data_IF_446518856887
#
_entry.id   IF_446518856887
#
_cell.length_a   1.000
_cell.length_b   1.000
_cell.length_c   1.000
_cell.angle_alpha   90.00
_cell.angle_beta   90.00
_cell.angle_gamma   90.00
#
_symmetry.space_group_name_H-M   'P 1'
#
loop_
_entity.id
_entity.type
_entity.pdbx_description
1 polymer ?
#
# COMPACT_ATOMS: atom_id res chain seq x y z
N UNK A 1 59.61 -40.85 -41.51
CA UNK A 1 59.45 -39.34 -40.97
C UNK A 1 57.76 -39.53 -41.98
N UNK A 2 56.90 -39.82 -40.59
CA UNK A 2 55.60 -39.92 -41.01
C UNK A 2 54.74 -39.20 -40.48
N UNK A 3 54.20 -38.06 -40.92
CA UNK A 3 53.03 -37.54 -40.04
C UNK A 3 51.73 -37.80 -39.86
N UNK A 4 51.06 -37.95 -38.79
CA UNK A 4 50.16 -37.88 -38.05
C UNK A 4 49.50 -36.54 -38.66
N UNK A 5 48.03 -36.82 -39.10
CA UNK A 5 47.01 -36.22 -39.24
C UNK A 5 45.63 -36.47 -38.50
N UNK A 6 46.03 -35.21 -37.53
CA UNK A 6 44.80 -35.16 -36.28
C UNK A 6 43.76 -35.08 -36.61
N UNK A 7 42.65 -35.99 -37.22
CA UNK A 7 41.14 -35.63 -37.61
C UNK A 7 40.34 -35.09 -36.00
N UNK A 8 40.56 -33.82 -35.96
CA UNK A 8 39.49 -32.97 -34.85
C UNK A 8 37.64 -33.49 -35.16
N UNK A 9 37.54 -34.40 -34.55
CA UNK A 9 35.98 -34.51 -35.11
C UNK A 9 35.29 -33.22 -34.09
N UNK A 10 34.59 -32.85 -34.97
CA UNK A 10 33.33 -31.87 -34.52
C UNK A 10 32.44 -32.43 -34.48
N UNK A 11 32.31 -32.87 -32.85
CA UNK A 11 31.15 -33.19 -32.27
C UNK A 11 30.34 -32.03 -32.25
N UNK A 12 29.88 -31.77 -33.43
CA UNK A 12 28.44 -30.61 -32.91
C UNK A 12 27.76 -31.42 -31.84
N UNK A 13 27.72 -30.74 -30.18
CA UNK A 13 27.36 -31.30 -29.55
C UNK A 13 26.03 -30.18 -29.85
N UNK A 14 24.82 -30.97 -30.04
CA UNK A 14 22.95 -30.56 -30.34
C UNK A 14 22.68 -30.54 -29.54
N UNK A 15 23.07 -29.32 -28.54
CA UNK A 15 21.78 -28.81 -27.55
C UNK A 15 21.01 -28.07 -27.63
N UNK A 16 20.24 -28.69 -28.45
CA UNK A 16 18.70 -28.27 -28.02
C UNK A 16 17.94 -28.66 -26.87
N UNK A 17 18.90 -27.75 -25.92
CA UNK A 17 17.72 -27.80 -24.42
C UNK A 17 16.33 -26.98 -25.00
N UNK A 18 15.21 -27.89 -24.24
CA UNK A 18 13.98 -27.33 -24.35
C UNK A 18 13.91 -25.45 -24.02
N UNK A 19 13.77 -24.95 -24.82
CA UNK A 19 13.49 -23.60 -24.78
C UNK A 19 11.88 -23.51 -24.13
N UNK A 20 11.80 -23.14 -23.06
CA UNK A 20 10.52 -22.59 -22.38
C UNK A 20 9.81 -21.38 -23.29
N UNK A 21 8.22 -21.28 -23.31
CA UNK A 21 7.76 -20.31 -24.05
C UNK A 21 7.87 -19.33 -22.95
N UNK A 22 8.01 -17.86 -23.76
CA UNK A 22 8.46 -16.58 -23.26
C UNK A 22 7.31 -16.33 -22.27
N UNK A 23 6.43 -16.30 -22.05
CA UNK A 23 5.31 -16.54 -21.30
C UNK A 23 5.03 -16.80 -19.83
N UNK A 24 5.27 -18.36 -20.18
CA UNK A 24 5.83 -19.26 -18.79
C UNK A 24 7.15 -18.40 -17.76
N UNK A 25 8.04 -18.35 -18.90
CA UNK A 25 9.52 -17.76 -18.46
C UNK A 25 8.75 -16.56 -17.62
N UNK A 26 8.09 -15.70 -17.76
CA UNK A 26 7.56 -14.59 -17.37
C UNK A 26 6.75 -14.41 -16.12
N UNK A 27 5.93 -15.58 -16.00
CA UNK A 27 5.01 -15.85 -14.88
C UNK A 27 6.33 -16.46 -14.16
N UNK A 28 6.86 -17.46 -14.26
CA UNK A 28 7.87 -17.52 -13.47
C UNK A 28 8.89 -16.53 -12.57
N UNK A 29 9.14 -15.74 -13.35
CA UNK A 29 9.99 -15.07 -12.98
C UNK A 29 9.02 -13.41 -11.81
N UNK A 30 8.00 -13.54 -12.64
CA UNK A 30 6.61 -12.31 -11.80
C UNK A 30 6.64 -13.21 -10.28
N UNK A 31 6.01 -14.79 -10.65
CA UNK A 31 6.08 -15.07 -8.89
C UNK A 31 7.45 -15.15 -8.10
N UNK A 32 8.74 -15.25 -8.90
CA UNK A 32 9.56 -15.66 -7.88
C UNK A 32 10.32 -14.12 -7.50
N UNK A 33 10.00 -12.75 -7.85
CA UNK A 33 10.19 -11.58 -8.21
C UNK A 33 9.05 -11.46 -7.03
N UNK A 34 7.90 -11.56 -6.77
CA UNK A 34 6.93 -11.21 -5.59
C UNK A 34 7.16 -11.74 -4.54
N UNK A 35 7.85 -13.36 -4.61
CA UNK A 35 7.90 -14.30 -3.19
C UNK A 35 9.39 -13.77 -2.71
N UNK A 36 10.68 -12.67 -3.25
CA UNK A 36 11.70 -12.75 -3.23
C UNK A 36 11.72 -11.33 -2.49
N UNK A 37 11.08 -10.20 -3.14
CA UNK A 37 10.85 -8.86 -2.83
C UNK A 37 9.77 -8.55 -1.82
N UNK A 38 10.63 -8.01 -0.84
CA UNK A 38 10.03 -7.48 0.37
C UNK A 38 10.64 -6.18 0.76
N UNK A 39 9.57 -5.11 1.20
CA UNK A 39 9.75 -3.91 1.57
C UNK A 39 9.94 -3.47 3.12
N UNK A 40 10.25 -2.44 3.04
CA UNK A 40 11.59 -2.06 2.90
C UNK A 40 12.86 -2.24 1.78
N UNK A 41 12.35 -1.95 0.65
CA UNK A 41 13.86 -2.52 0.07
C UNK A 41 15.15 -2.59 0.91
N UNK A 42 15.67 -3.80 0.47
CA UNK A 42 17.40 -3.92 1.04
C UNK A 42 18.11 -4.57 0.08
N UNK A 43 19.36 -4.96 0.12
CA UNK A 43 19.96 -5.90 -0.86
C UNK A 43 19.92 -7.47 -0.72
N UNK A 44 19.34 -7.61 0.02
CA UNK A 44 19.00 -9.52 -0.01
C UNK A 44 17.55 -9.00 -0.32
N UNK A 45 16.69 -8.07 -0.74
CA UNK A 45 15.35 -8.28 -0.69
C UNK A 45 14.47 -7.71 -1.81
N UNK A 46 15.47 -7.44 -3.04
CA UNK A 46 15.31 -6.71 -4.03
C UNK A 46 15.76 -7.66 -5.45
N UNK A 47 15.17 -9.01 -5.18
CA UNK A 47 15.55 -10.12 -6.14
C UNK A 47 16.47 -9.81 -7.37
N UNK A 48 18.43 -9.45 -6.98
CA UNK A 48 19.19 -8.64 -7.43
C UNK A 48 19.92 -10.02 -8.62
N UNK A 49 19.82 -11.29 -8.36
CA UNK A 49 19.95 -12.45 -8.65
C UNK A 49 19.25 -12.54 -10.23
N UNK A 50 17.95 -12.56 -10.09
CA UNK A 50 16.63 -12.36 -11.05
C UNK A 50 17.00 -11.65 -12.31
N UNK A 51 17.78 -10.37 -11.39
CA UNK A 51 17.64 -8.76 -12.52
C UNK A 51 19.17 -8.89 -13.35
N UNK A 52 20.13 -9.11 -12.23
CA UNK A 52 21.31 -10.18 -13.32
C UNK A 52 21.44 -11.00 -14.43
N UNK A 53 20.18 -12.22 -14.22
CA UNK A 53 20.09 -13.34 -14.90
C UNK A 53 20.13 -12.98 -16.75
N UNK A 54 19.22 -12.21 -17.02
CA UNK A 54 18.73 -11.60 -18.15
C UNK A 54 18.36 -10.18 -18.12
N UNK A 55 18.53 -9.29 -19.20
CA UNK A 55 17.82 -8.35 -19.82
C UNK A 55 16.13 -8.37 -19.46
N UNK A 56 15.57 -9.47 -19.71
CA UNK A 56 14.38 -9.19 -19.94
C UNK A 56 13.94 -9.70 -18.35
N UNK A 57 14.17 -10.69 -17.75
CA UNK A 57 14.02 -10.78 -16.54
C UNK A 57 14.27 -9.06 -15.36
N UNK A 58 14.94 -8.60 -16.06
CA UNK A 58 15.39 -7.15 -15.36
C UNK A 58 14.12 -6.34 -15.61
N UNK A 59 13.51 -6.40 -16.39
CA UNK A 59 12.25 -5.39 -17.38
C UNK A 59 11.32 -6.07 -17.06
N UNK A 60 10.78 -7.58 -16.61
CA UNK A 60 9.59 -8.18 -15.77
C UNK A 60 9.47 -7.83 -14.27
N UNK A 61 11.06 -7.81 -13.73
CA UNK A 61 11.10 -7.53 -11.97
C UNK A 61 10.24 -6.10 -11.85
N UNK A 62 10.98 -4.84 -12.82
CA UNK A 62 10.76 -3.27 -12.23
C UNK A 62 9.52 -3.13 -11.33
N UNK A 63 8.04 -3.84 -12.42
CA UNK A 63 6.98 -3.37 -11.76
C UNK A 63 7.07 -3.92 -10.53
N UNK A 64 7.43 -4.42 -10.03
CA UNK A 64 7.37 -5.07 -8.26
C UNK A 64 8.46 -4.39 -7.38
N UNK A 65 9.37 -3.89 -7.92
CA UNK A 65 10.86 -3.18 -7.33
C UNK A 65 10.22 -1.79 -6.91
N UNK A 66 9.18 -1.37 -7.32
CA UNK A 66 8.42 0.05 -8.16
C UNK A 66 7.45 0.31 -6.86
N UNK A 67 6.73 -0.89 -6.91
CA UNK A 67 5.34 -1.59 -6.32
C UNK A 67 5.01 -0.19 -5.15
N UNK A 68 6.27 -0.09 -4.01
CA UNK A 68 6.28 0.57 -2.79
C UNK A 68 7.13 1.76 -3.15
N UNK A 69 6.82 3.21 -2.67
CA UNK A 69 7.71 4.12 -2.75
C UNK A 69 7.53 4.68 -1.15
N UNK A 70 8.99 4.72 -0.38
CA UNK A 70 9.09 5.24 0.80
C UNK A 70 9.50 6.79 0.22
N UNK A 71 8.99 8.11 0.13
CA UNK A 71 9.56 9.27 -0.74
C UNK A 71 10.80 10.02 0.12
N UNK A 72 11.10 9.45 1.59
CA UNK A 72 12.22 9.60 2.95
C UNK A 72 13.60 9.02 1.69
N UNK A 73 13.55 7.68 1.57
CA UNK A 73 14.09 6.44 1.23
C UNK A 73 14.61 6.21 -0.37
N UNK A 74 13.43 7.18 -0.65
CA UNK A 74 13.71 7.45 -2.29
C UNK A 74 14.55 8.24 -2.92
N UNK A 75 14.92 8.65 -2.43
CA UNK A 75 15.78 10.19 -2.22
C UNK A 75 17.25 10.22 -1.44
N UNK A 76 17.42 9.05 -1.12
CA UNK A 76 18.76 8.98 -0.34
C UNK A 76 19.53 8.46 -1.04
N UNK A 77 20.96 9.57 -1.09
CA UNK A 77 21.95 9.04 -2.27
C UNK A 77 21.79 9.01 -3.32
N UNK A 78 20.82 9.90 -3.80
CA UNK A 78 20.42 10.01 -5.30
C UNK A 78 20.14 12.32 -5.78
N UNK A 79 20.80 12.55 -6.58
CA UNK A 79 20.51 13.70 -7.22
C UNK A 79 18.90 13.84 -7.39
N UNK A 80 18.24 14.80 -7.50
CA UNK A 80 17.04 15.46 -8.20
C UNK A 80 16.95 14.79 -9.27
N UNK A 81 17.48 14.95 -10.29
CA UNK A 81 17.50 14.97 -11.71
C UNK A 81 17.34 13.47 -11.58
N UNK A 82 18.50 12.73 -11.15
CA UNK A 82 18.52 10.94 -10.96
C UNK A 82 16.95 10.36 -10.55
N UNK A 83 16.50 11.30 -9.22
CA UNK A 83 15.04 10.91 -8.88
C UNK A 83 14.20 11.01 -9.81
N UNK A 84 14.22 12.23 -10.45
CA UNK A 84 13.15 12.79 -11.25
C UNK A 84 13.32 11.64 -12.65
N UNK A 85 13.86 11.40 -12.98
CA UNK A 85 14.44 10.11 -14.38
C UNK A 85 13.78 8.49 -14.17
N UNK A 86 13.83 8.22 -12.53
CA UNK A 86 13.59 6.93 -11.87
C UNK A 86 12.09 7.22 -12.12
N UNK A 87 11.36 7.88 -11.41
CA UNK A 87 10.00 8.23 -11.11
C UNK A 87 9.23 8.52 -12.84
N UNK A 88 9.79 9.44 -13.44
CA UNK A 88 8.99 9.17 -14.82
C UNK A 88 9.12 7.95 -15.53
N UNK A 89 9.95 7.36 -15.48
CA UNK A 89 10.12 5.95 -15.88
C UNK A 89 9.25 4.72 -15.50
N UNK A 90 9.19 4.98 -14.01
CA UNK A 90 9.35 3.58 -13.19
C UNK A 90 7.67 4.27 -12.69
N UNK A 91 7.33 5.43 -12.26
CA UNK A 91 6.28 5.80 -11.35
C UNK A 91 5.06 5.36 -11.87
N UNK A 92 4.67 4.86 -12.75
CA UNK A 92 3.26 4.07 -12.92
C UNK A 92 3.22 2.95 -12.75
N UNK A 93 4.24 1.90 -11.96
CA UNK A 93 4.50 1.18 -11.23
C UNK A 93 4.18 1.22 -9.60
N UNK A 94 3.99 2.57 -9.27
CA UNK A 94 3.80 2.47 -7.71
C UNK A 94 1.96 2.77 -7.29
N UNK A 95 2.40 1.49 -6.47
CA UNK A 95 1.11 1.34 -6.19
C UNK A 95 0.46 1.68 -4.37
N UNK A 96 1.74 2.10 -3.47
CA UNK A 96 1.82 2.22 -2.72
C UNK A 96 2.41 3.48 -2.17
N UNK A 97 1.93 4.41 -1.74
CA UNK A 97 2.77 5.41 -1.48
C UNK A 97 3.22 6.35 -0.22
N UNK A 98 4.30 5.99 0.49
CA UNK A 98 4.22 6.59 1.76
C UNK A 98 5.14 7.97 1.75
N UNK A 99 4.31 8.80 2.33
CA UNK A 99 4.85 9.94 2.66
C UNK A 99 6.39 10.26 2.93
N UNK A 100 6.99 11.55 2.34
CA UNK A 100 8.20 12.03 3.34
C UNK A 100 8.22 12.79 4.29
N UNK A 101 9.26 13.29 5.13
CA UNK A 101 9.38 15.00 5.25
C UNK A 101 9.51 15.88 4.79
N UNK A 102 10.50 15.71 3.65
CA UNK A 102 10.03 16.52 2.19
C UNK A 102 8.94 16.61 1.46
N UNK A 103 8.12 17.74 1.91
CA UNK A 103 7.05 17.56 1.39
C UNK A 103 6.68 17.84 -0.30
N UNK A 104 7.86 18.44 -0.40
CA UNK A 104 7.78 19.10 -1.99
C UNK A 104 8.33 17.74 -2.72
N UNK A 105 9.38 17.62 -2.18
CA UNK A 105 9.52 16.30 -3.13
C UNK A 105 9.05 15.13 -3.22
N UNK A 106 7.83 14.82 -2.00
CA UNK A 106 6.45 14.00 -2.35
C UNK A 106 5.46 14.41 -2.70
N UNK A 107 5.12 15.41 -2.41
CA UNK A 107 4.46 15.80 -3.87
C UNK A 107 4.52 15.59 -5.41
N UNK A 108 5.78 16.14 -6.07
CA UNK A 108 6.12 16.10 -7.19
C UNK A 108 6.33 14.55 -7.09
N UNK A 109 6.74 13.59 -6.24
CA UNK A 109 6.90 12.04 -6.86
C UNK A 109 5.07 11.63 -7.01
N UNK A 110 4.43 11.83 -6.63
CA UNK A 110 2.82 11.31 -6.00
C UNK A 110 2.35 11.85 -7.31
N UNK A 111 2.49 13.59 -7.86
CA UNK A 111 1.76 13.65 -9.41
C UNK A 111 2.77 12.62 -10.70
N UNK A 112 3.49 12.27 -10.14
CA UNK A 112 4.35 11.12 -11.28
C UNK A 112 3.75 9.37 -11.15
N UNK A 113 3.01 9.71 -9.61
CA UNK A 113 2.96 8.07 -9.85
C UNK A 113 1.03 7.83 -9.78
N UNK A 114 0.49 7.93 -11.33
CA UNK A 114 -0.68 8.21 -11.35
C UNK A 114 -1.55 6.91 -11.02
N UNK A 115 -0.63 5.79 -11.04
CA UNK A 115 -1.53 4.30 -10.52
C UNK A 115 -1.78 4.00 -8.91
N UNK A 116 -1.42 5.04 -8.04
CA UNK A 116 -1.05 4.53 -6.48
C UNK A 116 -2.30 4.41 -6.21
N UNK A 117 -3.16 3.19 -5.48
CA UNK A 117 -4.25 2.84 -4.77
C UNK A 117 -3.58 2.54 -3.34
N UNK A 118 -3.04 3.42 -2.43
CA UNK A 118 -2.75 3.79 -1.45
C UNK A 118 -1.78 4.77 -0.60
N UNK A 119 -2.32 5.46 0.12
CA UNK A 119 -1.19 6.73 0.33
C UNK A 119 -1.37 6.87 2.12
N UNK A 120 -0.54 6.78 2.49
CA UNK A 120 -0.14 6.91 3.84
C UNK A 120 0.95 8.36 3.83
N UNK A 121 0.01 9.26 4.92
CA UNK A 121 0.56 10.76 4.93
C UNK A 121 0.36 11.14 6.55
N UNK A 122 1.18 10.61 7.43
CA UNK A 122 1.32 10.83 8.83
C UNK A 122 2.24 12.53 9.31
N UNK A 123 2.54 13.38 7.79
CA UNK A 123 3.08 14.48 7.77
C UNK A 123 1.88 15.57 8.42
N UNK A 124 1.90 15.88 9.85
CA UNK A 124 0.92 16.76 10.10
C UNK A 124 1.26 18.33 9.22
N UNK A 125 2.09 18.41 8.50
CA UNK A 125 2.79 19.40 8.52
C UNK A 125 2.01 20.06 6.50
N UNK A 126 1.87 18.60 6.12
CA UNK A 126 1.00 18.07 4.60
C UNK A 126 -0.30 18.99 4.65
N UNK A 127 -0.50 20.44 3.71
CA UNK A 127 -2.15 20.83 3.73
C UNK A 127 -2.51 19.44 2.67
N UNK A 128 -3.89 18.98 3.13
CA UNK A 128 -4.47 18.41 2.45
C UNK A 128 -4.93 18.38 0.85
N UNK A 129 -4.79 20.39 1.01
CA UNK A 129 -5.41 20.36 -0.93
C UNK A 129 -3.60 20.15 -1.83
N UNK A 130 -2.79 20.46 -1.27
CA UNK A 130 -1.43 20.35 -1.46
C UNK A 130 -1.32 18.70 -2.07
N UNK A 131 -1.53 18.00 -1.46
CA UNK A 131 -1.74 16.48 -1.61
C UNK A 131 -2.79 16.11 -2.77
N UNK A 132 -4.02 16.66 -2.50
CA UNK A 132 -5.27 16.96 -3.44
C UNK A 132 -4.90 17.15 -4.72
N UNK A 133 -4.26 18.63 -5.18
CA UNK A 133 -3.62 18.36 -6.11
C UNK A 133 -3.05 17.72 -6.67
N UNK A 134 -1.72 16.71 -5.92
CA UNK A 134 -0.96 16.22 -6.37
C UNK A 134 -1.78 14.90 -7.13
N UNK A 135 -2.59 14.88 -6.39
CA UNK A 135 -3.57 13.58 -6.78
C UNK A 135 -4.53 13.38 -7.85
N UNK A 136 -5.34 14.52 -8.16
CA UNK A 136 -6.15 15.10 -9.22
C UNK A 136 -6.43 13.59 -10.83
N UNK A 137 -4.81 13.14 -10.83
CA UNK A 137 -4.29 12.28 -12.07
C UNK A 137 -4.48 11.15 -11.47
N UNK A 138 -5.12 10.61 -10.06
CA UNK A 138 -5.02 9.29 -9.64
C UNK A 138 -6.84 8.87 -10.13
N UNK A 139 -7.12 7.76 -10.75
CA UNK A 139 -8.16 6.98 -10.75
C UNK A 139 -8.27 5.76 -9.43
N UNK A 140 -7.25 5.33 -8.99
CA UNK A 140 -6.93 4.25 -8.54
C UNK A 140 -6.64 4.08 -6.92
N UNK A 141 -7.13 5.43 -6.44
CA UNK A 141 -7.17 5.87 -4.96
C UNK A 141 -8.02 4.60 -4.60
N UNK A 142 -7.15 4.08 -3.32
CA UNK A 142 -9.02 2.89 -2.93
C UNK A 142 -8.59 3.01 -1.25
N UNK A 143 -7.16 3.72 -0.87
CA UNK A 143 -6.56 3.54 0.48
C UNK A 143 -6.07 5.02 1.16
N UNK A 144 -6.41 5.30 2.38
CA UNK A 144 -5.80 6.79 2.49
C UNK A 144 -5.38 6.67 4.07
N UNK A 145 -4.20 6.95 4.45
CA UNK A 145 -4.34 7.21 5.69
C UNK A 145 -3.30 8.31 5.81
N UNK A 146 -4.43 9.55 6.76
CA UNK A 146 -3.83 10.85 6.64
C UNK A 146 -4.12 11.03 8.23
N UNK A 147 -3.51 12.35 8.50
CA UNK A 147 -3.91 13.55 9.69
C UNK A 147 -4.95 14.28 9.54
N UNK A 148 -6.02 14.05 10.27
CA UNK A 148 -7.23 14.88 10.65
C UNK A 148 -7.03 16.27 9.96
N UNK A 149 -6.08 17.21 11.02
CA UNK A 149 -6.09 18.78 10.58
C UNK A 149 -6.13 19.39 9.81
N UNK A 150 -6.16 18.36 8.46
CA UNK A 150 -5.87 18.92 7.12
C UNK A 150 -7.03 18.58 5.92
N UNK A 151 -8.19 17.66 6.28
CA UNK A 151 -8.99 17.31 5.95
C UNK A 151 -9.95 18.10 5.40
N UNK A 152 -9.95 18.55 4.27
CA UNK A 152 -11.46 19.80 3.53
C UNK A 152 -12.71 19.41 2.72
N UNK A 153 -13.89 18.75 3.43
CA UNK A 153 -14.86 18.09 3.55
C UNK A 153 -14.79 18.67 2.28
N UNK A 154 -15.45 19.61 1.68
CA UNK A 154 -15.22 19.64 -0.17
C UNK A 154 -14.35 19.27 -0.88
N UNK A 155 -12.90 19.06 -0.76
CA UNK A 155 -12.22 18.07 -1.25
C UNK A 155 -12.63 16.72 -1.50
N UNK A 156 -13.54 16.18 -0.66
CA UNK A 156 -13.39 14.76 -0.10
C UNK A 156 -15.03 14.68 -1.09
N UNK A 157 -15.46 15.27 -1.77
CA UNK A 157 -16.29 15.07 -2.68
C UNK A 157 -15.71 15.48 -3.94
N UNK A 158 -14.50 15.02 -4.67
CA UNK A 158 -13.88 15.10 -5.81
C UNK A 158 -13.66 13.75 -6.28
N UNK A 159 -14.09 13.40 -7.44
CA UNK A 159 -13.70 11.83 -8.20
C UNK A 159 -12.75 11.32 -7.35
N UNK A 160 -11.39 12.27 -7.36
CA UNK A 160 -10.43 11.22 -7.28
C UNK A 160 -10.72 10.40 -5.85
N UNK A 161 -11.46 10.50 -4.57
CA UNK A 161 -11.72 10.43 -3.54
C UNK A 161 -13.13 9.03 -4.13
N UNK A 162 -13.91 8.80 -4.80
CA UNK A 162 -15.09 8.13 -4.72
C UNK A 162 -14.47 6.32 -4.94
N UNK A 163 -13.44 6.28 -5.08
CA UNK A 163 -13.41 4.81 -4.95
C UNK A 163 -12.44 4.31 -3.49
N UNK A 164 -12.39 5.39 -2.58
CA UNK A 164 -11.98 5.31 -1.56
C UNK A 164 -12.94 4.02 -0.73
N UNK A 165 -12.12 3.32 -0.06
CA UNK A 165 -12.82 2.12 0.84
C UNK A 165 -12.31 2.17 2.14
N UNK A 166 -10.85 1.86 2.23
CA UNK A 166 -9.94 2.97 3.31
C UNK A 166 -9.61 3.37 3.59
N UNK A 167 -10.29 4.35 5.18
CA UNK A 167 -9.57 5.57 5.46
C UNK A 167 -8.93 4.84 7.08
N UNK A 168 -7.81 5.44 6.81
CA UNK A 168 -7.13 5.83 8.49
C UNK A 168 -7.05 7.03 8.82
N UNK A 169 -7.69 7.10 9.98
CA UNK A 169 -7.35 8.75 10.21
C UNK A 169 -6.95 8.69 11.99
N UNK A 170 -5.73 9.93 11.69
CA UNK A 170 -5.05 10.22 12.88
C UNK A 170 -5.28 11.35 13.17
N UNK A 171 -5.40 11.81 14.58
CA UNK A 171 -6.18 12.89 15.38
C UNK A 171 -7.13 13.19 15.27
N UNK A 172 -7.48 14.44 15.78
CA UNK A 172 -9.17 14.62 16.16
C UNK A 172 -10.33 14.98 14.81
N UNK A 173 -11.38 14.46 14.53
CA UNK A 173 -12.63 14.76 13.79
C UNK A 173 -13.44 15.29 14.76
N UNK A 174 -13.04 16.76 13.79
CA UNK A 174 -14.75 17.33 14.30
C UNK A 174 -15.85 17.25 14.32
N UNK A 175 -15.87 17.04 12.73
CA UNK A 175 -17.31 16.46 12.42
C UNK A 175 -17.33 15.25 11.26
N UNK A 176 -17.74 14.10 12.01
CA UNK A 176 -17.84 12.20 11.41
C UNK A 176 -18.17 12.35 10.11
N UNK A 177 -19.63 13.49 10.01
CA UNK A 177 -20.74 13.35 9.07
C UNK A 177 -19.53 13.90 7.59
N UNK A 178 -18.72 14.48 7.40
CA UNK A 178 -17.78 14.68 6.51
C UNK A 178 -17.50 13.27 6.12
N UNK A 179 -17.42 11.98 6.25
CA UNK A 179 -16.73 10.74 5.81
C UNK A 179 -18.21 10.17 5.05
N UNK A 180 -19.41 10.95 5.41
CA UNK A 180 -20.52 10.45 4.95
C UNK A 180 -20.22 10.45 2.78
N UNK A 181 -19.68 11.43 2.70
CA UNK A 181 -19.12 12.12 1.06
C UNK A 181 -18.64 10.78 0.49
N UNK A 182 -17.94 10.02 1.03
CA UNK A 182 -17.59 9.19 0.26
C UNK A 182 -18.05 7.52 0.28
N UNK A 183 -19.08 8.10 -0.87
CA UNK A 183 -19.53 6.54 -1.24
C UNK A 183 -19.38 4.80 -1.40
N UNK A 184 -18.12 4.98 -1.42
CA UNK A 184 -17.42 3.57 -1.25
C UNK A 184 -16.88 3.26 -0.25
N UNK A 185 -16.65 3.63 1.13
CA UNK A 185 -16.40 3.67 2.33
C UNK A 185 -16.74 2.82 2.64
N UNK A 186 -16.20 1.74 3.04
CA UNK A 186 -16.40 0.34 4.05
C UNK A 186 -15.17 0.00 5.26
N UNK A 187 -14.53 0.27 5.05
CA UNK A 187 -13.35 0.75 6.28
C UNK A 187 -12.83 1.77 6.83
N UNK A 188 -13.56 1.82 8.26
CA UNK A 188 -12.64 3.10 8.72
C UNK A 188 -11.74 2.58 9.96
N UNK A 189 -10.26 3.38 10.32
CA UNK A 189 -9.88 3.10 11.02
C UNK A 189 -9.35 4.84 11.66
N UNK A 190 -9.13 4.64 13.40
CA UNK A 190 -9.63 5.79 14.15
C UNK A 190 -8.63 5.25 15.18
N UNK A 191 -7.02 5.94 14.81
CA UNK A 191 -5.66 6.05 15.38
C UNK A 191 -5.31 6.79 16.84
N UNK A 192 -5.82 7.78 17.11
CA UNK A 192 -5.51 8.92 17.80
C UNK A 192 -6.76 9.80 17.88
N UNK A 193 -7.77 9.64 19.41
CA UNK A 193 -8.26 10.69 19.61
C UNK A 193 -8.64 10.71 21.02
N UNK A 194 -8.55 11.61 21.91
CA UNK A 194 -9.32 11.65 23.56
C UNK A 194 -10.59 12.48 23.10
N UNK A 195 -10.97 13.36 21.72
CA UNK A 195 -12.44 13.74 21.67
C UNK A 195 -13.20 13.28 20.38
N UNK A 196 -13.31 12.40 19.94
CA UNK A 196 -14.55 12.45 18.55
C UNK A 196 -15.80 12.57 18.77
N UNK A 197 -16.02 13.07 18.33
CA UNK A 197 -17.67 13.30 18.32
C UNK A 197 -18.23 11.98 17.91
N UNK A 198 -19.64 11.60 18.30
CA UNK A 198 -20.55 10.38 18.25
C UNK A 198 -20.41 9.78 17.12
N UNK A 199 -18.81 8.70 17.13
CA UNK A 199 -19.13 8.11 15.67
C UNK A 199 -20.12 6.79 15.40
N UNK A 200 -20.81 6.67 16.37
CA UNK A 200 -22.35 6.11 16.07
C UNK A 200 -23.11 6.26 14.62
N UNK A 201 -23.04 7.89 14.36
CA UNK A 201 -23.66 8.39 13.36
C UNK A 201 -22.94 7.56 12.21
N UNK A 202 -21.83 6.97 11.76
CA UNK A 202 -21.48 6.28 10.63
C UNK A 202 -21.76 4.87 11.07
N UNK A 203 -22.10 4.69 11.77
CA UNK A 203 -22.51 3.09 12.17
C UNK A 203 -23.98 3.02 11.84
N UNK A 204 -24.69 4.07 11.84
CA UNK A 204 -26.17 4.14 11.21
C UNK A 204 -26.30 3.41 10.04
N UNK A 205 -27.41 2.46 9.21
CA UNK A 205 -27.02 2.03 8.10
C UNK A 205 -28.18 2.61 7.31
N UNK A 206 -29.10 4.04 7.93
CA UNK A 206 -29.27 4.68 7.03
C UNK A 206 -28.41 6.17 6.94
N UNK A 207 -27.54 5.84 7.09
CA UNK A 207 -26.34 7.64 6.86
C UNK A 207 -25.46 6.55 5.73
N UNK A 208 -24.64 5.43 6.46
CA UNK A 208 -23.69 4.62 5.93
C UNK A 208 -23.72 3.30 5.70
N UNK A 209 -24.55 3.03 4.71
CA UNK A 209 -24.79 1.18 4.38
C UNK A 209 -23.72 0.38 4.48
N UNK A 210 -22.65 0.92 3.55
CA UNK A 210 -21.55 0.13 3.18
C UNK A 210 -20.56 0.19 4.17
N UNK A 211 -20.48 0.94 5.48
CA UNK A 211 -19.46 0.61 6.44
C UNK A 211 -19.74 -0.94 7.26
N UNK A 212 -18.26 -1.50 7.10
CA UNK A 212 -18.08 -3.35 7.44
C UNK A 212 -17.60 -3.19 8.51
N UNK A 213 -16.20 -2.71 8.38
CA UNK A 213 -15.22 -2.42 9.86
C UNK A 213 -15.03 -1.16 10.27
N UNK A 214 -15.13 -1.16 11.12
CA UNK A 214 -14.58 0.10 12.35
C UNK A 214 -13.60 0.15 13.22
N UNK A 215 -12.59 -0.13 13.51
CA UNK A 215 -10.89 -0.15 13.83
C UNK A 215 -10.80 1.09 14.64
N UNK A 216 -10.35 0.92 16.06
CA UNK A 216 -10.05 1.58 16.84
C UNK A 216 -9.12 1.21 17.63
N UNK A 217 -7.77 2.06 18.54
CA UNK A 217 -6.73 1.38 18.89
C UNK A 217 -6.72 1.90 20.56
N UNK A 218 -7.17 2.78 20.94
CA UNK A 218 -7.78 3.19 22.02
C UNK A 218 -8.58 2.78 22.96
N UNK A 219 -8.29 3.32 24.63
CA UNK A 219 -9.39 3.37 25.37
C UNK A 219 -10.72 4.43 24.54
N UNK A 220 -11.71 4.25 23.85
CA UNK A 220 -12.70 4.60 23.83
C UNK A 220 -14.26 3.90 24.38
N UNK A 221 -14.31 4.97 25.84
CA UNK A 221 -15.23 4.67 26.86
C UNK A 221 -16.45 4.85 25.83
N UNK A 222 -17.10 5.43 24.59
CA UNK A 222 -18.13 5.64 24.13
C UNK A 222 -19.07 4.72 22.89
N UNK A 223 -17.88 3.78 22.16
CA UNK A 223 -18.60 2.95 20.91
C UNK A 223 -18.84 1.52 21.80
N UNK A 224 -20.50 1.74 21.11
CA UNK A 224 -21.18 0.22 21.63
C UNK A 224 -20.75 -0.69 21.52
N UNK A 225 -20.24 -1.62 22.64
CA UNK A 225 -18.98 -2.51 22.34
C UNK A 225 -19.94 -4.19 21.58
N UNK A 226 -21.38 -3.56 21.36
CA UNK A 226 -22.30 -4.23 20.72
C UNK A 226 -22.38 -4.57 19.55
N UNK A 227 -22.09 -3.80 18.69
CA UNK A 227 -22.10 -3.69 16.88
C UNK A 227 -20.74 -4.48 16.50
N UNK A 228 -21.35 -5.68 15.74
CA UNK A 228 -20.24 -6.57 15.45
C UNK A 228 -18.88 -6.15 14.95
N UNK A 229 -19.24 -5.18 13.68
CA UNK A 229 -18.23 -4.35 12.79
C UNK A 229 -17.24 -3.91 13.58
N UNK A 230 -17.29 -2.95 14.91
CA UNK A 230 -16.27 -2.36 15.76
C UNK A 230 -15.54 -3.10 15.99
N UNK A 231 -13.88 -3.65 15.75
CA UNK A 231 -12.93 -4.02 16.08
C UNK A 231 -11.72 -2.85 17.56
N UNK A 232 -11.85 -3.55 18.38
CA UNK A 232 -10.66 -3.01 19.07
C UNK A 232 -9.50 -3.54 18.63
N UNK A 233 -8.16 -2.97 18.50
CA UNK A 233 -6.86 -3.64 18.66
C UNK A 233 -5.96 -3.06 19.11
N UNK A 234 -4.84 -3.85 19.47
CA UNK A 234 -3.74 -3.01 20.68
C UNK A 234 -3.08 -2.51 19.82
N UNK A 235 -3.23 -1.00 20.54
CA UNK A 235 -2.20 0.21 20.29
C UNK A 235 -1.37 0.18 19.40
N UNK A 236 -0.67 0.43 18.72
CA UNK A 236 0.77 0.40 18.28
C UNK A 236 1.25 1.44 18.73
N UNK A 237 3.04 1.52 19.59
CA UNK A 237 3.02 2.52 20.27
C UNK A 237 4.45 3.69 19.49
N UNK A 238 4.81 3.31 18.49
CA UNK A 238 5.81 3.68 17.81
C UNK A 238 5.30 3.54 16.28
N UNK A 239 6.54 4.91 15.58
CA UNK A 239 5.62 5.01 14.09
C UNK A 239 6.17 3.97 13.34
N UNK A 240 7.38 3.20 13.81
CA UNK A 240 7.92 1.87 12.98
C UNK A 240 6.50 1.01 12.99
N UNK A 241 6.06 0.39 14.22
CA UNK A 241 5.12 -0.30 14.16
C UNK A 241 4.01 -0.43 13.49
N UNK A 242 3.29 0.82 13.58
CA UNK A 242 2.34 1.28 12.35
C UNK A 242 2.93 1.29 10.38
N UNK A 243 3.85 1.76 10.52
CA UNK A 243 4.66 1.24 9.09
C UNK A 243 4.56 0.03 8.44
N UNK A 244 5.22 -0.64 9.81
CA UNK A 244 4.96 -1.83 9.47
C UNK A 244 3.69 -3.03 9.30
N UNK A 245 2.71 -2.69 9.80
CA UNK A 245 1.34 -2.96 9.60
C UNK A 245 0.54 -2.40 8.32
N UNK A 246 1.39 -1.48 7.98
CA UNK A 246 1.10 -1.00 6.38
C UNK A 246 1.41 -1.94 5.32
N UNK A 247 2.79 -1.77 5.35
CA UNK A 247 4.09 -2.52 5.02
C UNK A 247 3.56 -4.65 4.39
N UNK A 248 2.79 -4.90 5.51
CA UNK A 248 2.05 -6.49 5.37
C UNK A 248 1.37 -6.52 4.51
N UNK A 249 0.50 -5.94 3.48
CA UNK A 249 -0.21 -5.72 2.74
C UNK A 249 1.14 -5.49 1.04
N UNK A 250 1.43 -4.72 0.28
CA UNK A 250 2.51 -4.80 -0.16
C UNK A 250 3.47 -5.98 -0.11
N UNK A 251 3.42 -6.58 0.93
CA UNK A 251 4.34 -7.84 1.14
C UNK A 251 3.19 -9.51 0.56
N UNK A 252 2.14 -9.16 0.65
CA UNK A 252 1.59 -10.08 0.43
C UNK A 252 0.97 -10.78 2.18
N UNK A 253 1.36 -9.91 2.75
CA UNK A 253 1.41 -10.60 4.18
C UNK A 253 -0.21 -9.91 4.32
N UNK A 254 -0.78 -10.48 5.82
CA UNK A 254 -1.74 -9.84 6.32
C UNK A 254 -1.84 -8.97 7.26
N UNK A 255 -2.54 -7.34 6.77
CA UNK A 255 -2.44 -6.34 7.70
C UNK A 255 -3.23 -6.33 8.43
N UNK A 256 -3.74 -5.17 9.14
CA UNK A 256 -4.39 -5.31 10.46
C UNK A 256 -5.90 -5.00 9.77
N UNK A 257 -6.23 -4.67 8.60
CA UNK A 257 -7.74 -4.51 7.87
C UNK A 257 -8.15 -6.04 7.63
N UNK A 258 -7.37 -6.84 7.26
CA UNK A 258 -8.31 -8.18 6.83
C UNK A 258 -8.26 -8.69 8.14
N UNK A 259 -7.19 -8.18 9.19
CA UNK A 259 -7.51 -8.95 10.15
C UNK A 259 -8.79 -8.40 11.12
N UNK A 260 -9.07 -7.47 10.66
CA UNK A 260 -10.36 -6.71 11.68
C UNK A 260 -11.62 -7.41 10.51
N UNK A 261 -11.48 -7.93 8.86
CA UNK A 261 -12.48 -8.02 8.68
C UNK A 261 -12.61 -9.60 9.14
N UNK A 262 -11.60 -10.49 8.89
CA UNK A 262 -11.38 -11.58 9.42
C UNK A 262 -12.58 -12.00 11.23
N UNK A 263 -12.29 -10.81 11.92
CA UNK A 263 -13.14 -10.51 13.46
C UNK A 263 -14.40 -10.18 13.48
N UNK A 264 -14.60 -9.56 12.76
CA UNK A 264 -15.89 -9.41 12.38
C UNK A 264 -16.83 -10.73 11.43
N UNK A 265 -16.47 -10.94 11.02
CA UNK A 265 -16.94 -12.44 10.31
C UNK A 265 -17.29 -13.21 11.23
N UNK A 266 -16.08 -13.51 11.94
CA UNK A 266 -16.10 -14.40 13.45
C UNK A 266 -17.32 -13.84 14.27
N UNK A 267 -17.21 -12.90 14.60
CA UNK A 267 -18.65 -12.52 15.76
C UNK A 267 -19.67 -12.35 14.78
N UNK A 268 -19.64 -12.38 13.46
CA UNK A 268 -21.55 -12.82 12.66
C UNK A 268 -21.62 -13.68 12.70
N UNK A 269 -21.05 -14.69 12.64
CA UNK A 269 -20.97 -16.22 12.62
C UNK A 269 -21.16 -17.07 14.03
N UNK A 270 -21.13 -16.54 15.30
CA UNK A 270 -21.50 -16.57 16.72
C UNK A 270 -20.91 -17.55 17.04
N UNK A 271 -19.41 -17.93 16.23
CA UNK A 271 -18.28 -18.51 16.89
C UNK A 271 -17.53 -17.85 18.33
N UNK A 272 -17.79 -17.12 18.92
CA UNK A 272 -17.48 -16.84 19.86
C UNK A 272 -18.43 -15.69 20.42
N UNK A 273 -19.08 -16.75 21.28
CA UNK A 273 -20.04 -15.45 22.06
C UNK A 273 -19.32 -14.37 22.91
N UNK A 274 -19.95 -13.36 22.90
CA UNK A 274 -19.25 -11.65 23.30
C UNK A 274 -18.96 -11.50 24.63
N UNK A 275 -18.93 -12.68 25.38
CA UNK A 275 -19.09 -12.46 26.77
C UNK A 275 -17.21 -13.02 27.51
N UNK A 276 -16.59 -12.98 26.87
CA UNK A 276 -15.21 -13.71 26.73
C UNK A 276 -14.25 -12.62 27.09
N UNK A 277 -14.11 -11.26 26.57
CA UNK A 277 -12.64 -10.28 26.40
C UNK A 277 -13.62 -8.63 27.23
#
# INVERSE_FOLDING_TARGET
>A
MFAQSATMANNACDTTYPVLPVELEQNIVEIAAFMIISFPLSCTSCALELQLTAQRFREWTMPFLYRVLHANSFSAGRTESESTEILNRYGKHIRHFFFGWDIQKSLEALKRSPMVQSIVNWNVHTEFEEMHSAVQHTSSLRRLSIFVGTLKPELLSSPVYCNITHIEIAGFLADPNVLVRLPNLTHLCIYISHDVADFNVLLDPGRKPLIQVVVYFNHYPQVRPADARVIKLKRLDTYTEVEDQWMRNPNGEMDFWELAERMVYARRGTFFSISSY
#
